data_IF_529164023598
#
_entry.id   IF_529164023598
#
_cell.length_a   1.000
_cell.length_b   1.000
_cell.length_c   1.000
_cell.angle_alpha   90.00
_cell.angle_beta   90.00
_cell.angle_gamma   90.00
#
_symmetry.space_group_name_H-M   'P 1'
#
loop_
_entity.id
_entity.type
_entity.pdbx_description
1 polymer ?
#
# COMPACT_ATOMS: atom_id res chain seq x y z
N UNK A 1 76.43 27.00 40.07
CA UNK A 1 74.75 26.49 40.57
C UNK A 1 74.09 25.73 39.35
N UNK A 2 75.00 25.25 38.04
CA UNK A 2 74.35 24.57 37.07
C UNK A 2 74.80 23.45 36.76
N UNK A 3 76.44 23.01 37.17
CA UNK A 3 77.00 21.50 36.91
C UNK A 3 76.48 20.07 37.66
N UNK A 4 75.32 20.48 38.19
CA UNK A 4 74.72 19.15 38.80
C UNK A 4 73.89 18.30 37.77
N UNK A 5 73.38 19.11 37.17
CA UNK A 5 72.26 18.66 35.74
C UNK A 5 72.75 17.92 34.75
N UNK A 6 74.00 18.11 34.30
CA UNK A 6 74.24 17.83 33.23
C UNK A 6 74.97 16.51 33.18
N UNK A 7 74.96 15.34 34.18
CA UNK A 7 75.33 13.99 34.09
C UNK A 7 74.24 13.30 33.76
N UNK A 8 74.77 12.89 32.57
CA UNK A 8 73.17 11.60 31.96
C UNK A 8 72.37 12.20 30.51
N UNK A 9 72.33 13.59 30.88
CA UNK A 9 71.57 14.39 29.38
C UNK A 9 72.34 14.46 28.52
N UNK A 10 71.61 13.95 27.47
CA UNK A 10 72.41 14.03 26.18
C UNK A 10 71.10 15.32 25.61
N UNK A 11 71.90 16.31 24.72
CA UNK A 11 71.44 17.64 24.59
C UNK A 11 72.03 17.25 22.87
N UNK A 12 70.05 17.27 22.03
CA UNK A 12 70.02 17.02 20.51
C UNK A 12 69.40 18.18 20.07
N UNK A 13 70.05 18.32 18.84
CA UNK A 13 69.91 19.63 18.41
C UNK A 13 69.34 18.82 17.11
N UNK A 14 67.57 19.11 16.96
CA UNK A 14 67.10 18.27 15.60
C UNK A 14 66.36 19.59 14.73
N UNK A 15 67.85 20.52 14.28
CA UNK A 15 67.55 21.89 13.89
C UNK A 15 69.23 21.32 13.12
N UNK A 16 69.29 22.31 11.32
CA UNK A 16 70.74 22.38 11.44
C UNK A 16 71.45 23.28 12.20
N UNK A 17 72.05 23.20 13.08
CA UNK A 17 72.88 24.04 14.07
C UNK A 17 74.04 24.55 13.70
N UNK A 18 74.08 24.91 12.05
CA UNK A 18 75.43 25.16 11.79
C UNK A 18 75.07 27.17 11.26
N UNK A 19 75.92 27.53 12.43
CA UNK A 19 76.25 29.71 11.65
C UNK A 19 77.51 29.49 11.00
N UNK A 20 77.49 30.44 10.00
CA UNK A 20 79.06 30.52 9.67
C UNK A 20 79.41 31.47 10.65
N UNK A 21 80.94 31.89 10.58
CA UNK A 21 81.84 32.51 11.29
C UNK A 21 82.03 33.69 10.73
N UNK A 22 81.84 34.87 10.62
CA UNK A 22 82.20 36.08 10.01
C UNK A 22 83.45 36.57 10.02
N UNK A 23 84.13 36.09 10.63
CA UNK A 23 85.54 36.55 11.03
C UNK A 23 86.70 35.04 10.33
N UNK A 24 86.55 34.35 10.43
CA UNK A 24 87.66 33.03 9.86
C UNK A 24 85.99 32.19 9.02
N UNK A 25 85.28 32.66 8.16
CA UNK A 25 84.25 31.88 7.10
C UNK A 25 84.30 30.57 7.02
N UNK A 26 83.98 29.97 8.29
CA UNK A 26 84.31 28.79 8.47
C UNK A 26 82.90 28.64 9.15
N UNK A 27 82.10 27.28 8.73
CA UNK A 27 80.78 26.95 9.36
C UNK A 27 81.38 26.52 10.58
N UNK A 28 80.83 26.59 11.31
CA UNK A 28 80.92 25.88 12.93
C UNK A 28 79.27 25.97 13.48
N UNK A 29 79.39 24.73 14.85
CA UNK A 29 78.04 24.40 15.63
C UNK A 29 77.90 25.87 16.07
N UNK A 30 76.24 26.35 15.64
CA UNK A 30 75.84 27.05 17.06
C UNK A 30 75.45 26.86 17.98
N UNK A 31 75.43 27.70 19.02
CA UNK A 31 74.92 27.64 20.46
C UNK A 31 73.50 26.74 20.57
N UNK A 32 73.57 25.33 21.00
CA UNK A 32 72.54 24.67 21.03
C UNK A 32 71.36 25.81 22.19
N UNK A 33 70.50 25.47 21.79
CA UNK A 33 69.46 26.41 22.45
C UNK A 33 68.29 25.44 23.14
N UNK A 34 68.34 25.50 24.57
CA UNK A 34 67.94 24.46 25.40
C UNK A 34 66.79 24.71 25.28
N UNK A 35 65.70 23.91 24.81
CA UNK A 35 64.33 24.02 25.07
C UNK A 35 64.37 22.69 25.35
N UNK A 36 63.69 22.51 26.80
CA UNK A 36 62.93 21.90 27.12
C UNK A 36 61.64 21.44 26.33
N UNK A 37 61.72 20.38 25.03
CA UNK A 37 60.43 19.98 24.98
C UNK A 37 59.89 19.96 25.73
N UNK A 38 58.64 20.02 25.56
CA UNK A 38 57.53 19.75 26.57
C UNK A 38 57.07 17.98 26.45
N UNK A 39 58.03 17.53 26.79
CA UNK A 39 57.98 15.99 27.69
C UNK A 39 57.03 15.51 28.48
N UNK A 40 55.72 15.99 28.72
CA UNK A 40 54.98 15.38 28.96
C UNK A 40 53.90 14.25 28.96
N UNK A 41 54.51 13.38 29.40
CA UNK A 41 53.35 11.86 29.15
C UNK A 41 52.04 12.48 29.80
N UNK A 42 51.30 12.67 28.84
CA UNK A 42 49.88 13.02 29.08
C UNK A 42 49.31 11.74 29.85
N UNK A 43 47.88 11.96 30.31
CA UNK A 43 47.19 11.02 30.92
C UNK A 43 47.58 9.66 31.72
N UNK A 44 48.50 10.51 32.83
CA UNK A 44 49.48 9.28 33.66
C UNK A 44 50.19 8.26 33.12
N UNK A 45 51.17 8.86 31.35
CA UNK A 45 51.97 8.41 31.41
C UNK A 45 52.99 8.51 31.84
N UNK A 46 53.80 7.43 31.66
CA UNK A 46 55.71 7.67 32.50
C UNK A 46 56.68 7.73 31.21
N UNK A 47 57.72 8.34 31.46
CA UNK A 47 58.90 8.34 30.53
C UNK A 47 59.86 7.31 31.06
N UNK A 48 60.15 6.51 30.12
CA UNK A 48 60.79 5.29 30.50
C UNK A 48 62.33 5.69 29.71
N UNK A 49 62.03 6.49 28.70
CA UNK A 49 63.67 6.63 27.79
C UNK A 49 62.99 8.00 26.75
N UNK A 50 64.28 8.68 26.69
CA UNK A 50 64.64 9.52 25.89
C UNK A 50 63.48 9.83 24.58
N UNK A 51 62.31 10.66 24.30
CA UNK A 51 61.50 11.00 23.59
C UNK A 51 60.14 9.43 23.47
N UNK A 52 60.32 8.36 24.56
CA UNK A 52 59.94 7.43 25.13
C UNK A 52 58.79 7.24 26.15
N UNK A 53 57.15 7.44 25.74
CA UNK A 53 56.42 7.37 26.41
C UNK A 53 55.89 5.96 26.93
N UNK A 54 55.62 5.92 27.99
CA UNK A 54 54.62 4.49 28.59
C UNK A 54 53.36 4.98 28.79
N UNK A 55 52.41 4.27 28.07
CA UNK A 55 50.90 5.24 28.25
C UNK A 55 50.08 4.00 29.14
N UNK A 56 48.74 4.76 29.82
CA UNK A 56 48.50 3.99 30.43
C UNK A 56 47.37 3.48 29.62
N UNK A 57 46.15 2.60 30.31
CA UNK A 57 45.35 1.54 29.29
C UNK A 57 44.46 2.73 28.81
N UNK A 58 43.95 2.19 27.85
CA UNK A 58 43.19 2.99 26.76
C UNK A 58 43.75 4.19 25.94
N UNK A 59 45.01 4.91 26.40
CA UNK A 59 45.77 5.98 25.24
C UNK A 59 46.81 5.62 24.68
N UNK A 60 47.30 5.85 23.66
CA UNK A 60 48.58 5.72 22.81
C UNK A 60 49.15 7.00 22.12
N UNK A 61 49.96 6.78 21.44
CA UNK A 61 50.51 7.90 20.75
C UNK A 61 52.29 7.85 21.63
N UNK A 62 52.77 8.77 20.93
CA UNK A 62 54.30 9.18 21.33
C UNK A 62 53.96 10.18 22.77
N UNK A 63 53.00 11.57 23.37
CA UNK A 63 52.89 11.52 24.41
C UNK A 63 51.64 11.66 25.06
N UNK A 64 50.97 10.35 24.90
CA UNK A 64 49.87 9.61 25.23
C UNK A 64 48.61 10.69 25.36
N UNK A 65 48.39 11.35 24.08
CA UNK A 65 47.37 12.47 24.10
C UNK A 65 45.96 11.58 23.52
N UNK A 66 46.62 10.18 22.41
CA UNK A 66 45.57 10.04 21.65
C UNK A 66 44.90 8.53 22.37
N UNK A 67 43.70 8.72 22.35
CA UNK A 67 42.79 7.51 23.08
C UNK A 67 42.21 6.27 22.12
N UNK A 68 42.36 5.64 23.03
CA UNK A 68 42.28 4.24 21.97
C UNK A 68 41.10 3.36 22.05
N UNK A 69 39.78 3.31 21.01
CA UNK A 69 38.76 2.52 21.85
C UNK A 69 38.75 1.11 20.79
N UNK A 70 38.27 0.51 21.77
CA UNK A 70 38.07 -1.55 21.75
C UNK A 70 36.94 -1.70 22.05
N UNK A 71 36.34 -1.80 21.06
CA UNK A 71 34.51 -2.57 21.39
C UNK A 71 34.52 -4.06 20.70
N UNK A 72 33.57 -5.07 21.41
CA UNK A 72 33.74 -6.19 21.03
C UNK A 72 32.34 -6.62 20.42
N UNK A 73 33.00 -6.31 18.74
CA UNK A 73 31.98 -7.27 17.60
C UNK A 73 30.89 -8.38 18.19
N UNK A 74 29.97 -8.51 17.72
CA UNK A 74 29.01 -9.73 17.83
C UNK A 74 28.70 -10.12 16.67
N UNK A 75 28.41 -11.46 16.24
CA UNK A 75 29.10 -12.72 17.26
C UNK A 75 30.69 -12.38 16.39
N UNK A 76 31.07 -12.24 15.53
CA UNK A 76 32.70 -12.24 14.83
C UNK A 76 33.18 -12.28 16.12
N UNK A 77 33.35 -11.94 17.53
CA UNK A 77 34.33 -12.04 18.38
C UNK A 77 35.56 -10.54 18.22
N UNK A 78 35.63 -9.73 17.05
CA UNK A 78 36.19 -8.78 16.75
C UNK A 78 36.28 -8.09 17.46
N UNK A 79 37.81 -7.18 17.72
CA UNK A 79 37.61 -6.15 18.37
C UNK A 79 38.09 -5.15 17.21
N UNK A 80 37.32 -3.92 17.13
CA UNK A 80 37.29 -2.91 16.45
C UNK A 80 37.07 -1.40 17.19
N UNK A 81 37.40 -0.66 16.46
CA UNK A 81 37.17 1.06 16.89
C UNK A 81 36.09 0.95 16.67
N UNK A 82 36.02 2.98 16.46
CA UNK A 82 34.89 3.38 16.31
C UNK A 82 34.30 2.96 14.64
N UNK A 83 32.75 2.77 14.11
CA UNK A 83 32.92 2.18 13.13
C UNK A 83 32.31 3.57 12.29
N UNK A 84 31.91 3.35 10.82
CA UNK A 84 31.34 4.57 10.06
C UNK A 84 31.45 5.51 10.27
N UNK A 85 33.11 5.72 10.29
CA UNK A 85 33.77 7.55 10.75
C UNK A 85 33.63 8.43 11.99
N UNK A 86 33.70 7.19 12.86
CA UNK A 86 33.19 7.87 14.55
C UNK A 86 34.62 8.02 14.72
N UNK A 87 34.99 9.63 15.68
CA UNK A 87 35.64 9.55 16.46
C UNK A 87 36.22 9.01 18.24
N UNK A 88 36.99 8.50 18.16
CA UNK A 88 37.26 8.21 19.47
C UNK A 88 38.01 9.52 20.24
N UNK A 89 36.77 9.61 21.09
CA UNK A 89 37.37 11.18 21.80
C UNK A 89 37.39 10.90 23.19
N UNK A 90 37.26 9.61 23.95
CA UNK A 90 37.74 9.36 25.27
C UNK A 90 38.49 7.80 24.75
N UNK A 91 39.02 7.10 26.02
CA UNK A 91 39.15 5.68 25.68
C UNK A 91 37.84 4.63 25.87
N UNK A 92 38.00 3.92 25.24
CA UNK A 92 36.72 3.09 24.66
C UNK A 92 35.23 4.16 24.53
N UNK A 93 35.40 5.28 24.17
CA UNK A 93 34.04 6.22 23.89
C UNK A 93 34.14 6.85 22.22
N UNK A 94 33.36 6.24 21.48
CA UNK A 94 33.09 6.81 20.88
C UNK A 94 31.98 8.39 19.94
N UNK A 95 32.26 9.17 19.71
CA UNK A 95 32.01 10.35 18.72
C UNK A 95 31.18 9.63 17.66
N UNK A 96 29.76 9.43 17.18
CA UNK A 96 29.18 9.01 16.23
C UNK A 96 28.92 10.16 15.50
N UNK A 97 29.02 9.69 13.91
CA UNK A 97 28.81 10.90 12.77
C UNK A 97 27.23 10.46 12.65
N UNK A 98 26.50 11.82 12.68
CA UNK A 98 24.83 12.07 12.73
C UNK A 98 25.03 13.42 11.81
N UNK A 99 23.56 13.37 11.45
CA UNK A 99 23.12 14.43 10.44
C UNK A 99 21.81 15.09 10.58
N UNK A 100 21.42 16.19 10.48
CA UNK A 100 20.17 16.44 9.75
C UNK A 100 19.44 15.60 8.61
N UNK A 101 18.41 14.36 8.55
CA UNK A 101 17.51 13.67 7.63
C UNK A 101 17.02 14.95 6.43
N UNK A 102 17.50 14.62 5.31
CA UNK A 102 16.80 14.70 4.17
C UNK A 102 15.93 14.08 3.52
N UNK A 103 15.44 13.19 3.79
CA UNK A 103 14.64 11.94 3.54
C UNK A 103 13.17 12.79 3.49
N UNK A 104 12.73 13.77 3.95
CA UNK A 104 11.39 14.70 3.84
C UNK A 104 12.01 15.41 2.25
N UNK A 105 12.39 15.28 1.89
CA UNK A 105 12.84 16.55 0.58
C UNK A 105 12.73 15.36 -0.58
N UNK A 106 12.50 13.85 -0.46
CA UNK A 106 12.08 12.64 -1.43
C UNK A 106 10.76 12.21 -0.98
N UNK A 107 10.14 12.47 0.08
CA UNK A 107 9.41 11.79 0.15
C UNK A 107 8.35 12.62 1.15
N UNK A 108 7.41 13.17 0.61
CA UNK A 108 6.51 14.46 1.28
C UNK A 108 5.68 13.88 2.59
N UNK A 109 5.73 12.90 3.18
CA UNK A 109 5.90 11.93 4.35
C UNK A 109 6.62 11.58 5.75
N UNK A 110 7.49 11.77 5.05
CA UNK A 110 8.91 11.69 5.95
C UNK A 110 9.15 12.38 7.23
N UNK A 111 9.05 11.90 8.18
CA UNK A 111 9.63 12.96 9.50
C UNK A 111 10.87 13.67 9.42
N UNK A 112 11.00 14.68 10.25
CA UNK A 112 12.18 15.54 9.92
C UNK A 112 13.40 14.76 11.70
N UNK A 113 14.15 14.96 11.58
CA UNK A 113 14.97 14.24 12.68
C UNK A 113 16.79 14.41 12.46
N UNK A 114 17.12 13.88 13.45
CA UNK A 114 18.40 13.06 13.10
C UNK A 114 18.83 11.94 12.70
N UNK A 115 19.59 11.54 11.69
CA UNK A 115 19.89 10.27 10.98
C UNK A 115 21.62 10.10 11.07
N UNK A 116 21.95 8.81 11.09
CA UNK A 116 23.24 8.77 11.02
C UNK A 116 23.77 7.54 11.77
N UNK A 117 24.71 7.40 12.84
CA UNK A 117 24.98 6.27 13.91
C UNK A 117 24.65 6.60 15.11
N UNK A 118 24.88 5.43 16.00
CA UNK A 118 23.97 5.27 17.12
C UNK A 118 25.32 4.22 17.83
N UNK A 119 25.11 4.08 19.06
CA UNK A 119 25.77 3.08 19.88
C UNK A 119 27.15 3.29 20.19
N UNK A 120 27.97 2.16 21.00
CA UNK A 120 29.03 2.47 22.10
C UNK A 120 30.60 2.73 20.82
N UNK A 121 30.08 1.88 19.97
CA UNK A 121 31.01 1.55 18.50
C UNK A 121 30.67 2.57 17.53
N UNK A 122 29.40 3.05 17.44
CA UNK A 122 28.57 3.46 16.06
C UNK A 122 28.50 2.57 14.98
N UNK A 123 28.12 1.17 15.73
CA UNK A 123 27.94 0.60 14.55
C UNK A 123 26.17 0.52 14.37
N UNK A 124 25.26 1.10 15.45
CA UNK A 124 23.78 1.02 14.70
C UNK A 124 23.58 2.56 14.12
N UNK A 125 23.09 2.05 13.23
CA UNK A 125 21.87 2.80 12.26
C UNK A 125 21.07 3.60 12.33
N UNK A 126 20.48 4.95 12.69
CA UNK A 126 19.79 5.37 13.07
C UNK A 126 18.55 5.85 11.50
N UNK A 127 17.42 5.46 11.76
CA UNK A 127 16.19 6.20 10.77
C UNK A 127 15.06 6.92 11.62
N UNK A 128 15.18 8.11 10.97
CA UNK A 128 14.07 8.71 11.13
C UNK A 128 12.75 8.11 10.89
N UNK A 129 12.57 7.87 10.55
CA UNK A 129 10.89 7.43 9.97
C UNK A 129 10.86 6.05 10.70
N UNK A 130 11.62 5.66 12.05
CA UNK A 130 11.49 4.55 12.46
C UNK A 130 11.31 4.83 14.00
N UNK A 131 11.42 3.48 15.42
CA UNK A 131 11.63 3.82 15.75
C UNK A 131 13.05 2.98 17.03
N UNK A 132 13.22 3.34 18.26
CA UNK A 132 14.26 2.85 18.57
C UNK A 132 13.92 1.53 19.52
N UNK A 133 14.31 -0.02 19.52
CA UNK A 133 14.08 -0.88 19.80
C UNK A 133 15.17 -1.11 21.08
N UNK A 134 14.84 -1.11 22.78
CA UNK A 134 16.04 -1.08 22.97
C UNK A 134 16.34 -3.04 23.54
N UNK A 135 15.43 -3.91 22.88
CA UNK A 135 15.32 -5.29 23.24
C UNK A 135 15.93 -6.13 21.85
N UNK A 136 15.76 -5.49 20.71
CA UNK A 136 16.19 -5.89 19.56
C UNK A 136 16.41 -7.36 19.11
N UNK A 137 15.23 -8.21 19.38
CA UNK A 137 14.80 -9.46 20.32
C UNK A 137 15.58 -10.54 18.56
N UNK A 138 15.15 -10.27 17.78
CA UNK A 138 15.16 -11.08 16.44
C UNK A 138 16.20 -10.93 15.63
N UNK A 139 17.19 -10.00 15.67
CA UNK A 139 18.27 -9.71 15.23
C UNK A 139 19.56 -9.79 16.14
N UNK A 140 20.24 -11.22 15.56
CA UNK A 140 21.28 -11.82 16.12
C UNK A 140 22.62 -11.04 15.99
N UNK A 141 22.75 -9.83 15.22
CA UNK A 141 23.42 -8.97 15.21
C UNK A 141 23.49 -7.79 15.76
N UNK A 142 22.29 -7.52 17.07
CA UNK A 142 22.68 -6.59 17.71
C UNK A 142 23.65 -6.16 18.22
N UNK A 143 23.70 -4.36 17.98
CA UNK A 143 25.06 -3.96 17.52
C UNK A 143 25.88 -3.84 19.03
N UNK A 144 26.99 -4.63 19.65
CA UNK A 144 26.67 -4.39 20.87
C UNK A 144 25.93 -5.09 21.85
N UNK A 145 24.91 -5.61 21.71
CA UNK A 145 23.90 -5.89 22.47
C UNK A 145 22.72 -4.69 23.26
N UNK A 146 23.31 -3.03 22.23
CA UNK A 146 22.85 -2.15 22.66
C UNK A 146 21.09 -1.74 21.70
N UNK A 147 20.85 -2.32 21.73
CA UNK A 147 19.57 -2.40 21.34
C UNK A 147 19.58 -1.80 19.24
N UNK A 148 18.42 -1.52 18.28
CA UNK A 148 18.75 -1.43 17.54
C UNK A 148 17.34 -0.08 16.69
N UNK A 149 17.46 0.37 15.39
CA UNK A 149 16.22 1.23 15.19
C UNK A 149 15.31 0.44 13.90
N UNK A 150 14.49 0.00 14.52
CA UNK A 150 13.45 -0.61 13.88
C UNK A 150 12.25 0.05 12.92
N UNK A 151 11.65 -0.39 11.84
CA UNK A 151 10.63 0.73 10.91
C UNK A 151 9.48 -0.30 11.10
N UNK A 152 8.40 0.24 10.52
CA UNK A 152 7.01 -0.27 10.64
C UNK A 152 6.71 -1.50 10.21
N UNK A 153 5.70 -2.71 10.70
CA UNK A 153 5.37 -4.07 10.26
C UNK A 153 6.58 -5.26 10.34
N UNK A 154 7.76 -4.58 11.70
CA UNK A 154 8.90 -5.88 11.61
C UNK A 154 9.85 -4.88 10.62
N UNK A 155 9.91 -4.39 10.07
CA UNK A 155 11.09 -3.75 9.06
C UNK A 155 12.62 -3.57 9.87
N UNK A 156 13.88 -3.75 9.71
CA UNK A 156 14.83 -3.24 10.28
C UNK A 156 15.98 -1.61 9.66
N UNK A 157 16.28 -1.29 10.39
CA UNK A 157 16.86 -0.24 9.94
C UNK A 157 18.53 -0.62 9.39
N UNK A 158 18.82 -0.40 8.64
CA UNK A 158 19.82 -1.30 7.92
C UNK A 158 21.38 0.05 7.69
N UNK A 159 20.78 1.31 7.13
CA UNK A 159 21.63 2.18 6.69
C UNK A 159 20.98 3.61 7.53
N UNK A 160 21.62 4.41 7.74
CA UNK A 160 21.26 5.74 7.86
C UNK A 160 19.54 5.91 6.99
N UNK A 161 18.88 6.70 7.92
CA UNK A 161 17.11 6.79 7.31
C UNK A 161 17.10 5.94 6.08
N UNK A 162 17.69 4.32 6.11
CA UNK A 162 17.19 3.12 5.13
C UNK A 162 16.65 1.85 5.91
N UNK A 163 15.18 2.02 5.82
CA UNK A 163 14.82 0.70 6.58
C UNK A 163 14.72 -0.58 5.21
N UNK A 164 15.27 -1.55 5.84
CA UNK A 164 15.42 -3.11 4.85
C UNK A 164 13.46 -3.78 5.46
N UNK A 165 12.30 -3.17 4.41
CA UNK A 165 11.10 -4.09 5.01
C UNK A 165 11.38 -5.50 4.92
N UNK A 166 10.05 -6.62 5.66
CA UNK A 166 9.78 -7.59 5.55
C UNK A 166 9.46 -7.92 4.53
N UNK A 167 9.15 -9.60 4.19
CA UNK A 167 8.26 -9.63 2.96
C UNK A 167 7.03 -9.04 2.77
N UNK A 168 6.27 -8.84 1.65
CA UNK A 168 5.04 -8.26 1.77
C UNK A 168 4.82 -6.68 2.05
N UNK A 169 5.78 -6.45 2.52
CA UNK A 169 6.04 -4.78 2.92
C UNK A 169 6.88 -3.75 1.98
N UNK A 170 6.59 -2.31 1.89
CA UNK A 170 7.36 -1.50 0.92
C UNK A 170 7.39 -0.25 1.26
N UNK A 171 8.07 0.40 0.45
CA UNK A 171 8.37 2.00 0.70
C UNK A 171 9.15 2.43 2.16
N UNK A 172 9.89 2.97 1.92
CA UNK A 172 10.50 4.07 3.43
C UNK A 172 10.90 3.98 3.96
N UNK A 173 9.52 3.75 4.86
CA UNK A 173 8.93 3.26 6.41
C UNK A 173 8.58 2.24 6.35
N UNK A 174 8.22 0.98 5.32
CA UNK A 174 7.84 -0.60 5.69
C UNK A 174 6.37 -0.25 5.99
N UNK A 175 5.32 1.06 5.39
CA UNK A 175 4.02 1.00 5.68
C UNK A 175 3.35 0.48 4.54
N UNK A 176 4.28 0.48 3.33
CA UNK A 176 3.21 0.52 1.97
C UNK A 176 2.91 -1.15 1.79
N UNK A 177 1.81 -1.78 2.16
CA UNK A 177 1.87 -3.15 1.47
C UNK A 177 1.88 -3.55 0.16
N UNK A 178 2.65 -4.63 0.21
CA UNK A 178 2.60 -5.35 -1.62
C UNK A 178 1.57 -6.13 -2.01
N UNK A 179 1.09 -5.52 -2.71
CA UNK A 179 -0.22 -6.71 -3.21
C UNK A 179 0.23 -7.42 -4.74
N UNK A 180 0.51 -8.58 -5.28
CA UNK A 180 0.93 -9.56 -6.17
C UNK A 180 0.06 -10.25 -6.51
N UNK A 181 -0.27 -10.65 -7.80
CA UNK A 181 -1.45 -11.51 -8.12
C UNK A 181 -0.93 -12.64 -9.16
N UNK A 182 -1.10 -13.80 -9.47
CA UNK A 182 -1.20 -14.11 -10.59
C UNK A 182 -2.24 -14.61 -11.72
N UNK A 183 -2.15 -13.64 -12.55
CA UNK A 183 -3.50 -13.44 -13.80
C UNK A 183 -3.45 -15.22 -14.28
N UNK A 184 -4.58 -15.67 -13.50
CA UNK A 184 -4.55 -17.01 -14.13
C UNK A 184 -5.71 -17.12 -15.47
N UNK A 185 -5.42 -18.42 -15.99
CA UNK A 185 -6.48 -18.31 -17.37
C UNK A 185 -7.86 -17.34 -17.61
N UNK A 186 -8.46 -17.88 -16.53
CA UNK A 186 -10.07 -17.24 -16.03
C UNK A 186 -9.58 -15.71 -15.69
N UNK A 187 -9.01 -14.86 -15.29
CA UNK A 187 -8.46 -13.74 -14.47
C UNK A 187 -8.10 -13.14 -15.98
N UNK A 188 -7.30 -13.62 -16.92
CA UNK A 188 -6.95 -13.02 -18.25
C UNK A 188 -8.17 -12.73 -18.94
N UNK A 189 -8.80 -13.88 -18.97
CA UNK A 189 -10.63 -13.89 -19.62
C UNK A 189 -11.24 -12.46 -19.03
N UNK A 190 -11.20 -12.61 -17.17
CA UNK A 190 -12.13 -11.51 -17.09
C UNK A 190 -11.54 -10.11 -16.91
N UNK A 191 -10.03 -9.88 -17.58
CA UNK A 191 -9.48 -8.94 -17.88
C UNK A 191 -9.94 -8.01 -18.93
N UNK A 192 -10.79 -8.81 -19.64
CA UNK A 192 -11.70 -8.81 -20.92
C UNK A 192 -10.11 -7.75 -22.18
N UNK A 193 -8.54 -8.36 -21.86
CA UNK A 193 -7.84 -7.63 -22.36
C UNK A 193 -6.63 -8.76 -23.09
N UNK A 194 -6.42 -8.37 -24.28
CA UNK A 194 -5.01 -9.00 -24.89
C UNK A 194 -4.22 -8.12 -24.35
N UNK A 195 -4.00 -6.96 -24.20
CA UNK A 195 -2.62 -6.59 -23.61
C UNK A 195 -1.60 -7.17 -22.77
N UNK A 196 -0.87 -7.48 -22.73
CA UNK A 196 0.09 -7.90 -21.35
C UNK A 196 0.79 -6.88 -20.89
N UNK A 197 0.90 -5.91 -21.18
CA UNK A 197 1.00 -4.46 -20.24
C UNK A 197 -0.04 -3.88 -18.80
N UNK A 198 -1.35 -4.81 -19.40
CA UNK A 198 -2.39 -4.22 -18.62
C UNK A 198 -2.57 -5.64 -17.27
N UNK A 199 -2.24 -7.06 -17.89
CA UNK A 199 -2.14 -8.18 -17.30
C UNK A 199 -1.35 -8.02 -16.29
N UNK A 200 0.02 -7.65 -16.86
CA UNK A 200 0.90 -7.45 -15.72
C UNK A 200 0.57 -5.79 -14.56
N UNK A 201 0.31 -5.03 -15.32
CA UNK A 201 -0.30 -4.30 -14.38
C UNK A 201 -1.71 -4.32 -13.26
N UNK A 202 -2.00 -5.60 -13.78
CA UNK A 202 -3.24 -6.09 -12.28
C UNK A 202 -2.21 -7.35 -11.64
N UNK A 203 -1.30 -7.71 -12.50
CA UNK A 203 -0.11 -8.83 -11.65
C UNK A 203 0.48 -7.91 -10.27
N UNK A 204 0.82 -6.12 -10.57
CA UNK A 204 1.72 -5.99 -9.56
C UNK A 204 0.71 -5.19 -8.97
N UNK A 205 -0.50 -4.32 -9.61
CA UNK A 205 -1.38 -4.18 -8.15
C UNK A 205 -2.77 -4.55 -8.64
N UNK A 206 -2.62 -5.68 -8.48
CA UNK A 206 -4.49 -6.63 -8.43
C UNK A 206 -5.74 -5.23 -7.40
N UNK A 207 -5.80 -5.28 -6.49
CA UNK A 207 -6.40 -3.92 -6.04
C UNK A 207 -6.40 -2.44 -6.96
N UNK A 208 -5.92 -1.94 -6.97
CA UNK A 208 -5.67 -0.91 -7.77
C UNK A 208 -5.58 -0.81 -9.20
N UNK A 209 -6.10 -1.56 -10.27
CA UNK A 209 -6.12 -1.78 -11.80
C UNK A 209 -6.95 -0.31 -12.70
N UNK A 210 -6.29 0.60 -12.23
CA UNK A 210 -6.72 1.48 -13.60
C UNK A 210 -7.77 1.06 -14.68
N UNK A 211 -8.72 1.69 -15.08
CA UNK A 211 -8.87 2.08 -16.47
C UNK A 211 -8.10 3.14 -16.89
N UNK A 212 -7.90 2.73 -18.34
CA UNK A 212 -7.75 4.02 -19.38
C UNK A 212 -9.26 4.33 -19.29
N UNK A 213 -9.64 5.92 -19.33
CA UNK A 213 -10.72 6.45 -19.74
C UNK A 213 -11.69 6.64 -18.75
N UNK A 214 -12.00 6.45 -17.45
CA UNK A 214 -12.48 6.34 -16.37
C UNK A 214 -12.53 7.84 -15.82
N UNK A 215 -12.60 8.90 -15.87
CA UNK A 215 -12.64 10.36 -15.69
C UNK A 215 -13.54 10.24 -14.40
N UNK A 216 -12.76 10.31 -12.79
CA UNK A 216 -13.93 10.46 -11.58
C UNK A 216 -13.13 11.89 -11.38
N UNK A 217 -14.38 12.51 -11.04
CA UNK A 217 -14.20 13.96 -10.45
C UNK A 217 -13.21 13.85 -8.65
N UNK A 218 -11.81 13.86 -9.32
CA UNK A 218 -10.96 13.74 -7.78
C UNK A 218 -10.45 15.69 -7.63
N UNK A 219 -9.57 15.56 -6.46
CA UNK A 219 -9.44 16.86 -6.05
C UNK A 219 -7.96 16.79 -5.60
N UNK A 220 -7.13 17.69 -6.15
CA UNK A 220 -5.74 17.08 -5.66
C UNK A 220 -6.30 18.33 -3.98
N UNK A 221 -5.18 17.64 -3.05
CA UNK A 221 -5.16 18.62 -1.89
C UNK A 221 -3.68 19.06 -2.42
N UNK A 222 -3.91 20.91 -2.31
CA UNK A 222 -2.64 21.21 -2.41
C UNK A 222 -2.23 21.60 -1.05
N UNK A 223 -1.05 21.65 -0.62
CA UNK A 223 -0.69 21.81 0.79
C UNK A 223 0.94 22.62 0.37
N UNK A 224 0.92 23.57 1.60
CA UNK A 224 1.56 24.89 1.40
C UNK A 224 3.02 23.85 1.79
N UNK A 225 4.30 24.42 1.77
CA UNK A 225 5.75 24.24 2.27
C UNK A 225 5.98 24.24 4.00
N UNK A 226 4.39 24.34 4.41
CA UNK A 226 4.47 24.40 6.08
C UNK A 226 3.26 23.13 6.10
N UNK A 227 3.23 22.07 5.07
CA UNK A 227 2.65 20.92 5.03
C UNK A 227 0.59 21.34 5.55
N UNK A 228 0.40 23.07 5.72
CA UNK A 228 -0.91 23.04 5.72
C UNK A 228 -1.59 23.13 4.27
N UNK A 229 -3.22 22.75 4.46
CA UNK A 229 -4.56 22.62 3.27
C UNK A 229 -4.89 23.57 3.06
N UNK A 230 -4.13 24.17 1.74
CA UNK A 230 -4.13 25.78 1.45
C UNK A 230 -5.84 25.30 0.06
N UNK A 231 -6.22 24.55 -0.82
CA UNK A 231 -6.63 24.49 -1.79
C UNK A 231 -7.27 22.97 -2.35
N UNK A 232 -8.91 22.34 -2.19
CA UNK A 232 -8.77 21.23 -2.91
C UNK A 232 -9.46 21.84 -4.44
N UNK A 233 -8.50 21.71 -5.51
CA UNK A 233 -8.54 21.37 -6.91
C UNK A 233 -9.05 20.63 -7.27
N UNK A 234 -11.09 20.77 -7.88
CA UNK A 234 -11.38 19.58 -8.89
C UNK A 234 -10.13 19.37 -9.94
N UNK A 235 -9.87 18.30 -10.14
CA UNK A 235 -8.79 17.38 -11.38
C UNK A 235 -10.04 16.78 -11.93
N UNK A 236 -10.04 17.05 -13.43
CA UNK A 236 -10.77 16.55 -13.87
C UNK A 236 -10.47 15.13 -14.89
N UNK A 237 -10.08 14.47 -14.30
CA UNK A 237 -8.94 13.36 -14.33
C UNK A 237 -8.37 12.78 -13.57
N UNK A 238 -8.59 12.11 -12.28
CA UNK A 238 -8.01 11.33 -11.33
C UNK A 238 -8.58 10.23 -11.51
N UNK A 239 -7.83 9.23 -12.22
CA UNK A 239 -8.50 7.59 -12.58
C UNK A 239 -8.99 6.98 -10.89
N UNK A 240 -9.97 7.25 -10.35
CA UNK A 240 -9.85 6.38 -9.28
C UNK A 240 -9.49 4.64 -9.69
N UNK A 241 -8.79 4.27 -9.06
CA UNK A 241 -9.18 3.04 -8.37
C UNK A 241 -9.72 2.34 -7.68
N UNK A 242 -9.65 1.01 -8.37
CA UNK A 242 -10.95 -0.01 -8.13
C UNK A 242 -10.70 -0.44 -6.49
N UNK A 243 -9.60 -0.11 -6.06
CA UNK A 243 -9.92 -0.83 -4.18
C UNK A 243 -8.41 -0.55 -4.39
N UNK A 244 -7.95 -0.39 -2.96
CA UNK A 244 -6.69 -0.02 -2.52
C UNK A 244 -5.95 -1.49 -1.24
N UNK A 245 -4.81 -1.75 -1.48
CA UNK A 245 -3.87 -2.73 -0.95
C UNK A 245 -3.76 -2.12 0.54
N UNK A 246 -4.51 -3.01 1.58
CA UNK A 246 -4.64 -2.74 2.83
C UNK A 246 -3.73 -3.39 3.56
N UNK A 247 -3.65 -4.58 3.46
CA UNK A 247 -2.11 -5.60 4.16
C UNK A 247 -1.56 -6.42 2.95
N UNK A 248 -0.47 -7.29 2.98
CA UNK A 248 -0.05 -7.92 1.75
C UNK A 248 -0.90 -8.39 1.53
N UNK A 249 -1.29 -8.79 -0.14
CA UNK A 249 -2.19 -9.18 -0.62
C UNK A 249 -3.16 -9.73 -0.35
N UNK A 250 -4.03 -8.03 0.95
CA UNK A 250 -5.15 -8.10 1.17
C UNK A 250 -5.82 -6.54 0.16
N UNK A 251 -6.84 -7.16 -0.22
CA UNK A 251 -7.94 -5.26 -0.52
C UNK A 251 -9.00 -4.78 -0.22
N UNK A 252 -8.87 -4.13 -0.49
CA UNK A 252 -10.24 -3.00 0.25
C UNK A 252 -10.98 -2.57 -1.02
N UNK A 253 -11.94 -2.89 -1.92
CA UNK A 253 -12.47 -2.88 -3.34
C UNK A 253 -13.45 -1.62 -3.05
N UNK A 254 -13.51 -0.76 -4.05
CA UNK A 254 -14.12 0.71 -3.63
C UNK A 254 -15.58 0.41 -3.84
N UNK A 255 -16.28 0.63 -2.81
CA UNK A 255 -17.64 0.60 -2.89
C UNK A 255 -18.86 2.34 -3.38
N UNK A 256 -18.50 2.11 -4.70
CA UNK A 256 -19.77 3.55 -5.12
C UNK A 256 -20.85 3.26 -3.54
N UNK A 257 -21.64 2.55 -3.80
CA UNK A 257 -23.09 2.58 -3.10
C UNK A 257 -23.00 1.71 -2.22
N UNK A 258 -23.27 1.72 -0.82
CA UNK A 258 -23.48 0.67 0.12
C UNK A 258 -24.93 0.38 0.74
N UNK A 259 -25.02 -0.72 0.62
CA UNK A 259 -26.79 -1.21 0.94
C UNK A 259 -26.61 -1.75 2.29
N UNK A 260 -27.53 -1.46 2.90
CA UNK A 260 -27.59 -1.50 4.69
C UNK A 260 -28.40 -2.03 4.69
N UNK A 261 -29.19 -3.28 5.37
CA UNK A 261 -30.62 -3.74 5.54
C UNK A 261 -31.26 -3.36 6.49
N UNK A 262 -30.49 -3.06 7.18
CA UNK A 262 -30.88 -2.57 8.71
C UNK A 262 -31.70 -0.41 8.89
N UNK A 263 -30.93 -0.38 7.64
CA UNK A 263 -31.28 1.08 7.28
C UNK A 263 -32.47 1.00 6.28
N UNK A 264 -32.53 0.30 5.30
CA UNK A 264 -33.57 -0.10 4.24
C UNK A 264 -35.09 -0.30 5.22
N UNK A 265 -34.84 -1.36 5.91
CA UNK A 265 -36.38 -1.43 6.86
C UNK A 265 -36.37 -0.35 7.68
N UNK A 266 -35.94 0.40 8.43
CA UNK A 266 -36.09 1.41 9.10
C UNK A 266 -36.78 2.69 8.98
N UNK A 267 -35.98 2.86 7.31
CA UNK A 267 -36.92 4.10 6.53
C UNK A 267 -38.51 3.24 6.19
N UNK A 268 -39.02 2.43 6.43
CA UNK A 268 -40.05 1.67 6.07
C UNK A 268 -40.21 1.01 5.05
N UNK A 269 -39.19 0.36 4.06
CA UNK A 269 -39.03 0.29 2.85
C UNK A 269 -40.08 0.55 2.06
N UNK A 270 -40.75 1.83 2.31
CA UNK A 270 -41.67 2.11 1.06
C UNK A 270 -41.67 3.08 -0.19
N UNK A 271 -42.00 1.87 -1.01
CA UNK A 271 -42.20 2.47 -2.51
C UNK A 271 -43.29 2.54 -2.59
N UNK A 272 -43.31 4.25 -2.23
CA UNK A 272 -44.13 4.93 -3.00
C UNK A 272 -43.99 5.55 -4.51
N UNK A 273 -42.89 5.61 -4.64
CA UNK A 273 -41.91 5.43 -6.08
C UNK A 273 -40.93 4.35 -6.39
N UNK A 274 -41.61 3.58 -7.19
CA UNK A 274 -41.15 2.37 -8.01
C UNK A 274 -39.44 2.75 -8.51
N UNK A 275 -38.69 3.55 -7.79
CA UNK A 275 -37.28 4.11 -8.32
C UNK A 275 -36.20 4.27 -6.63
N UNK A 276 -36.32 3.63 -5.76
CA UNK A 276 -35.30 4.16 -4.65
C UNK A 276 -34.67 2.55 -5.12
N UNK A 277 -32.99 3.03 -5.14
CA UNK A 277 -32.19 2.33 -5.77
C UNK A 277 -31.59 1.31 -4.45
N UNK A 278 -32.41 1.08 -3.82
CA UNK A 278 -32.36 0.21 -2.43
C UNK A 278 -33.37 -0.77 -2.11
N UNK A 279 -34.63 -0.79 -3.14
CA UNK A 279 -35.84 -1.91 -3.13
C UNK A 279 -35.98 -2.01 -4.36
N UNK A 280 -36.61 -3.33 -4.40
CA UNK A 280 -37.65 -3.85 -5.59
C UNK A 280 -39.01 -4.65 -5.21
N UNK A 281 -39.48 -3.38 -5.45
CA UNK A 281 -41.35 -3.90 -5.18
C UNK A 281 -41.76 -3.53 -3.44
N UNK A 282 -40.57 -2.99 -2.92
CA UNK A 282 -40.31 -2.02 -1.30
C UNK A 282 -40.15 -3.59 -0.62
N UNK A 283 -39.58 -4.46 -1.37
CA UNK A 283 -38.80 -4.79 -0.44
C UNK A 283 -37.32 -4.67 -0.28
N UNK A 284 -36.57 -4.70 1.12
CA UNK A 284 -34.80 -4.47 0.92
C UNK A 284 -34.27 -5.66 0.37
N UNK A 285 -33.75 -5.26 -1.17
CA UNK A 285 -32.84 -6.01 -1.90
C UNK A 285 -31.57 -5.65 -2.12
N UNK A 286 -30.48 -6.56 -1.86
CA UNK A 286 -29.22 -5.91 -1.88
C UNK A 286 -28.67 -5.69 -3.19
N UNK A 287 -27.43 -6.39 -3.60
CA UNK A 287 -27.39 -6.23 -5.01
C UNK A 287 -27.92 -6.84 -5.61
N UNK A 288 -28.25 -6.70 -6.95
CA UNK A 288 -28.63 -6.97 -7.99
C UNK A 288 -28.50 -8.32 -8.57
N UNK A 289 -29.74 -9.27 -8.05
CA UNK A 289 -29.69 -10.90 -8.70
C UNK A 289 -30.08 -11.08 -9.59
N UNK A 290 -29.82 -11.79 -10.91
CA UNK A 290 -31.03 -12.10 -12.28
C UNK A 290 -31.62 -12.93 -11.79
N UNK A 291 -33.12 -13.07 -11.63
CA UNK A 291 -34.15 -14.45 -10.93
C UNK A 291 -33.95 -14.95 -12.12
N UNK A 292 -33.73 -14.38 -13.45
CA UNK A 292 -33.54 -15.88 -14.85
C UNK A 292 -31.87 -16.15 -15.07
N UNK A 293 -31.05 -15.75 -14.24
CA UNK A 293 -29.55 -16.76 -14.41
C UNK A 293 -29.73 -18.32 -14.99
N UNK A 294 -30.39 -19.00 -14.57
CA UNK A 294 -30.90 -20.71 -14.73
C UNK A 294 -31.27 -20.65 -16.36
N UNK A 295 -31.44 -19.15 -17.28
CA UNK A 295 -31.68 -19.39 -18.43
C UNK A 295 -31.45 -18.65 -19.29
N UNK A 296 -30.64 -17.34 -18.81
CA UNK A 296 -29.72 -16.85 -19.55
C UNK A 296 -28.78 -15.83 -18.90
N UNK A 297 -27.46 -15.53 -19.25
CA UNK A 297 -26.52 -15.21 -19.30
C UNK A 297 -26.40 -13.75 -19.59
N UNK A 298 -26.22 -13.03 -18.20
CA UNK A 298 -26.33 -11.42 -18.50
C UNK A 298 -25.34 -10.19 -17.96
N UNK A 299 -24.02 -11.81 -17.20
CA UNK A 299 -23.27 -10.85 -16.91
C UNK A 299 -22.34 -10.79 -18.28
N UNK A 300 -21.78 -9.58 -18.07
CA UNK A 300 -20.17 -9.84 -19.01
C UNK A 300 -18.68 -10.39 -18.50
N UNK A 301 -17.89 -10.31 -19.27
CA UNK A 301 -16.98 -11.38 -18.85
C UNK A 301 -15.99 -10.96 -17.36
N UNK A 302 -16.23 -9.17 -16.97
CA UNK A 302 -15.69 -8.33 -16.31
C UNK A 302 -16.64 -8.36 -14.67
N UNK A 303 -18.09 -8.85 -14.88
CA UNK A 303 -19.03 -8.78 -13.96
C UNK A 303 -18.89 -10.00 -13.36
N UNK A 304 -19.53 -9.36 -11.92
CA UNK A 304 -20.19 -10.42 -11.02
C UNK A 304 -21.18 -10.44 -10.40
N UNK A 305 -22.68 -10.65 -9.75
CA UNK A 305 -23.18 -10.53 -9.40
C UNK A 305 -22.69 -10.33 -7.73
N UNK A 306 -22.94 -8.99 -7.50
CA UNK A 306 -22.24 -8.97 -5.94
C UNK A 306 -22.60 -9.48 -4.76
N UNK A 307 -21.68 -10.18 -4.33
CA UNK A 307 -21.89 -11.27 -3.16
C UNK A 307 -21.63 -10.57 -1.91
N UNK A 308 -21.54 -9.26 -1.34
CA UNK A 308 -21.66 -8.49 -0.30
C UNK A 308 -22.43 -7.21 -0.05
N UNK A 309 -22.55 -6.09 0.99
CA UNK A 309 -23.00 -5.45 1.29
C UNK A 309 -22.65 -3.96 0.39
N UNK A 310 -22.15 -4.15 -0.81
CA UNK A 310 -21.98 -2.99 -1.48
C UNK A 310 -22.88 -3.83 -3.10
N UNK A 311 -23.98 -2.77 -3.10
CA UNK A 311 -24.39 -2.19 -4.55
C UNK A 311 -24.44 -1.91 -5.80
N UNK A 312 -22.87 -1.15 -5.62
CA UNK A 312 -22.74 -1.08 -6.36
C UNK A 312 -20.81 -0.85 -6.11
N UNK A 313 -19.95 -1.06 -7.26
CA UNK A 313 -18.45 -0.85 -7.06
C UNK A 313 -17.37 -2.30 -7.72
N UNK A 314 -16.52 -2.53 -6.97
CA UNK A 314 -15.87 -3.32 -7.45
C UNK A 314 -15.49 -4.70 -6.56
N UNK A 315 -15.45 -5.97 -6.93
CA UNK A 315 -15.05 -7.05 -6.05
C UNK A 315 -13.53 -7.71 -7.01
N UNK A 316 -13.55 -8.86 -6.66
CA UNK A 316 -12.44 -10.08 -7.27
C UNK A 316 -12.24 -11.43 -6.30
N UNK A 317 -11.23 -11.44 -6.82
CA UNK A 317 -10.71 -12.77 -6.20
C UNK A 317 -10.92 -12.93 -4.33
N UNK A 318 -10.97 -13.58 -3.89
CA UNK A 318 -11.08 -14.05 -2.07
C UNK A 318 -9.91 -15.27 -1.87
N UNK A 319 -9.53 -14.40 -0.81
CA UNK A 319 -8.81 -15.82 0.12
C UNK A 319 -9.51 -16.61 0.55
N UNK A 320 -9.00 -17.34 1.56
CA UNK A 320 -9.70 -18.27 2.30
C UNK A 320 -10.04 -18.05 3.19
N UNK A 321 -10.05 -16.44 4.32
CA UNK A 321 -10.62 -15.68 5.30
C UNK A 321 -11.16 -14.75 4.48
N UNK A 322 -12.02 -15.02 3.14
CA UNK A 322 -12.99 -14.03 2.72
C UNK A 322 -12.46 -12.73 2.44
N UNK A 323 -11.38 -12.76 2.54
CA UNK A 323 -10.83 -11.23 2.39
C UNK A 323 -10.67 -11.14 0.58
N UNK A 324 -11.09 -9.80 -0.11
CA UNK A 324 -10.57 -9.26 -1.47
C UNK A 324 -8.75 -9.94 -1.65
N UNK A 325 -8.46 -10.34 -2.95
CA UNK A 325 -7.10 -10.44 -3.04
C UNK A 325 -6.99 -9.51 -4.45
N UNK A 326 -7.75 -9.31 -5.61
CA UNK A 326 -7.69 -8.39 -6.19
C UNK A 326 -9.44 -7.30 -5.84
N UNK A 327 -9.19 -6.31 -7.16
CA UNK A 327 -10.56 -5.57 -6.99
C UNK A 327 -11.04 -5.30 -8.69
N UNK A 328 -10.89 -6.35 -9.52
CA UNK A 328 -10.80 -6.43 -10.98
C UNK A 328 -12.24 -6.69 -11.61
N UNK A 329 -12.87 -7.37 -11.05
CA UNK A 329 -14.45 -7.21 -11.48
C UNK A 329 -15.67 -5.95 -10.69
N UNK A 330 -16.85 -5.93 -11.61
CA UNK A 330 -17.57 -4.94 -11.78
C UNK A 330 -18.87 -5.43 -11.13
N UNK A 331 -19.39 -4.97 -9.94
CA UNK A 331 -20.75 -5.47 -9.29
C UNK A 331 -21.89 -5.47 -10.80
N UNK A 332 -22.16 -6.16 -11.33
CA UNK A 332 -23.40 -6.02 -12.33
C UNK A 332 -24.29 -4.81 -11.65
N UNK A 333 -24.91 -3.58 -12.76
CA UNK A 333 -26.11 -3.22 -12.62
C UNK A 333 -26.95 -3.42 -13.47
N UNK A 334 -28.30 -4.19 -13.46
CA UNK A 334 -29.27 -4.17 -14.51
C UNK A 334 -29.89 -3.21 -15.51
N UNK A 335 -29.68 -3.20 -16.47
CA UNK A 335 -30.78 -2.14 -17.56
C UNK A 335 -31.55 -2.61 -17.03
N UNK A 336 -32.70 -1.29 -17.48
CA UNK A 336 -34.25 -1.49 -17.38
C UNK A 336 -35.27 -2.25 -17.66
N UNK A 337 -34.76 -3.44 -18.81
CA UNK A 337 -35.52 -4.24 -19.39
C UNK A 337 -35.12 -5.61 -18.82
N UNK A 338 -33.75 -5.61 -18.29
CA UNK A 338 -33.66 -6.74 -17.73
C UNK A 338 -34.18 -6.99 -16.24
N UNK A 339 -34.73 -5.80 -15.40
CA UNK A 339 -35.00 -5.77 -14.52
C UNK A 339 -36.42 -5.98 -14.61
N UNK A 340 -37.37 -5.67 -15.76
CA UNK A 340 -38.33 -5.59 -15.99
C UNK A 340 -38.84 -7.12 -16.65
N UNK A 341 -37.89 -8.03 -17.03
CA UNK A 341 -37.73 -9.11 -18.21
C UNK A 341 -38.90 -9.96 -17.55
N UNK A 342 -39.39 -10.14 -16.39
CA UNK A 342 -40.20 -11.32 -15.52
C UNK A 342 -41.56 -10.69 -15.65
N UNK A 343 -41.94 -9.61 -15.13
CA UNK A 343 -42.84 -8.67 -15.61
C UNK A 343 -43.72 -8.51 -16.55
N UNK A 344 -42.80 -8.22 -18.02
CA UNK A 344 -43.17 -8.31 -19.33
C UNK A 344 -43.42 -10.09 -19.64
N UNK A 345 -42.44 -10.94 -19.14
CA UNK A 345 -42.98 -12.46 -19.71
C UNK A 345 -44.93 -12.54 -18.74
N UNK A 346 -44.61 -12.46 -17.22
CA UNK A 346 -46.08 -12.71 -17.14
C UNK A 346 -47.05 -12.09 -17.21
N UNK A 347 -46.78 -10.74 -17.69
CA UNK A 347 -47.97 -10.08 -18.55
C UNK A 347 -48.26 -10.43 -19.98
N UNK A 348 -47.59 -10.61 -20.71
CA UNK A 348 -47.56 -11.39 -21.79
C UNK A 348 -48.17 -13.27 -21.96
N UNK A 349 -47.53 -13.67 -21.02
CA UNK A 349 -48.38 -14.82 -20.63
C UNK A 349 -49.61 -15.01 -20.42
N UNK A 350 -50.21 -13.92 -19.02
CA UNK A 350 -51.73 -13.75 -19.50
C UNK A 350 -52.29 -13.00 -20.20
N UNK A 351 -51.91 -12.13 -20.73
CA UNK A 351 -52.38 -11.57 -22.41
C UNK A 351 -52.78 -12.71 -23.31
N UNK A 352 -51.54 -13.69 -23.68
CA UNK A 352 -51.92 -14.49 -24.41
C UNK A 352 -53.17 -15.49 -24.19
N UNK A 353 -53.08 -15.74 -22.75
CA UNK A 353 -53.91 -16.68 -22.69
C UNK A 353 -55.62 -16.23 -22.14
N UNK A 354 -55.79 -14.99 -21.88
CA UNK A 354 -56.90 -14.09 -22.15
C UNK A 354 -57.08 -13.45 -23.53
N UNK A 355 -56.50 -13.18 -24.44
CA UNK A 355 -57.03 -13.69 -25.96
C UNK A 355 -57.20 -15.05 -26.72
N UNK A 356 -56.82 -16.19 -26.11
CA UNK A 356 -57.30 -17.56 -26.10
C UNK A 356 -58.53 -17.82 -25.64
N UNK A 357 -58.74 -17.40 -24.45
CA UNK A 357 -60.15 -17.56 -24.19
C UNK A 357 -61.31 -16.66 -24.75
N UNK A 358 -61.27 -15.48 -25.34
CA UNK A 358 -61.98 -14.55 -25.72
C UNK A 358 -61.97 -15.31 -27.51
N UNK A 359 -60.99 -15.67 -27.83
CA UNK A 359 -60.96 -16.30 -29.09
C UNK A 359 -61.71 -17.48 -29.15
N UNK A 360 -61.71 -18.38 -27.81
CA UNK A 360 -62.90 -19.65 -27.78
C UNK A 360 -63.78 -19.37 -28.14
N UNK A 361 -64.34 -18.13 -26.60
CA UNK A 361 -65.67 -17.84 -26.72
C UNK A 361 -66.39 -17.26 -27.55
N UNK A 362 -66.06 -16.60 -28.71
CA UNK A 362 -65.83 -15.85 -30.14
C UNK A 362 -66.32 -16.78 -30.96
N UNK A 363 -65.35 -18.09 -30.84
CA UNK A 363 -65.43 -19.43 -31.39
C UNK A 363 -66.74 -19.99 -31.17
N UNK A 364 -67.34 -20.05 -30.13
CA UNK A 364 -67.70 -20.99 -29.56
C UNK A 364 -69.67 -20.18 -29.75
N UNK A 365 -69.37 -18.36 -29.53
CA UNK A 365 -70.93 -18.14 -30.12
C UNK A 365 -71.48 -18.12 -31.57
N UNK A 366 -70.07 -18.09 -32.60
CA UNK A 366 -70.22 -18.06 -33.66
C UNK A 366 -70.49 -19.23 -34.23
N UNK A 367 -70.02 -20.44 -33.39
CA UNK A 367 -70.81 -21.50 -33.75
C UNK A 367 -72.30 -22.07 -33.26
N UNK A 368 -72.61 -21.23 -31.97
CA UNK A 368 -73.92 -21.39 -31.63
C UNK A 368 -74.93 -20.85 -32.23
N UNK A 369 -74.06 -19.75 -32.57
CA UNK A 369 -75.06 -18.51 -33.79
C UNK A 369 -75.44 -19.39 -35.10
N UNK A 370 -74.47 -20.04 -35.45
CA UNK A 370 -74.39 -20.39 -36.67
C UNK A 370 -75.31 -21.69 -36.78
N UNK A 371 -75.74 -22.86 -35.48
CA UNK A 371 -76.31 -24.02 -35.27
C UNK A 371 -77.84 -23.32 -35.02
N UNK A 372 -78.08 -22.32 -34.38
CA UNK A 372 -78.88 -21.30 -34.29
C UNK A 372 -80.00 -21.12 -35.32
N UNK A 373 -79.24 -20.33 -36.51
CA UNK A 373 -79.65 -20.24 -37.93
C UNK A 373 -79.88 -21.27 -38.68
N UNK A 374 -79.08 -22.22 -38.82
CA UNK A 374 -79.31 -23.81 -39.39
C UNK A 374 -80.77 -24.26 -38.86
N UNK A 375 -81.01 -24.40 -37.28
CA UNK A 375 -82.49 -24.64 -36.87
C UNK A 375 -83.62 -23.73 -37.36
N UNK A 376 -83.62 -22.63 -37.22
CA UNK A 376 -84.16 -21.62 -37.86
C UNK A 376 -84.57 -21.86 -39.39
N UNK A 377 -83.41 -22.07 -40.35
CA UNK A 377 -84.11 -22.05 -41.75
C UNK A 377 -84.11 -23.64 -41.80
N UNK A 378 -84.59 -24.50 -40.95
CA UNK A 378 -85.21 -25.76 -41.16
C UNK A 378 -86.65 -25.94 -40.78
N UNK A 379 -86.69 -24.96 -39.59
CA UNK A 379 -88.05 -24.63 -39.05
C UNK A 379 -88.98 -23.58 -40.67
N UNK A 380 -88.18 -22.96 -40.74
CA UNK A 380 -88.86 -22.10 -41.71
C UNK A 380 -89.09 -22.88 -43.43
N UNK A 381 -88.46 -24.08 -43.81
CA UNK A 381 -88.51 -24.84 -44.69
C UNK A 381 -90.13 -25.53 -44.48
N UNK A 382 -90.29 -26.21 -43.19
CA UNK A 382 -91.19 -27.01 -42.56
C UNK A 382 -92.74 -26.11 -42.39
N UNK A 383 -92.84 -25.06 -42.35
CA UNK A 383 -93.80 -23.96 -42.55
C UNK A 383 -94.12 -23.83 -44.19
N UNK A 384 -93.23 -23.52 -44.63
CA UNK A 384 -93.45 -23.29 -46.08
C UNK A 384 -93.75 -24.82 -46.76
N UNK A 385 -93.47 -26.19 -46.20
CA UNK A 385 -93.98 -26.96 -46.69
C UNK A 385 -95.91 -27.23 -46.36
N UNK A 386 -95.76 -27.27 -45.20
CA UNK A 386 -96.90 -26.97 -44.68
C UNK A 386 -98.01 -26.04 -45.28
N UNK A 387 -97.47 -24.91 -45.18
CA UNK A 387 -98.40 -24.02 -45.81
C UNK A 387 -98.46 -24.47 -47.29
N UNK A 388 -98.16 -25.06 -48.06
CA UNK A 388 -98.01 -25.50 -49.80
C UNK A 388 -99.05 -26.99 -49.91
N UNK A 389 -98.85 -27.54 -48.80
CA UNK A 389 -100.06 -28.70 -48.60
C UNK A 389 -101.04 -27.91 -48.33
N UNK A 390 -101.24 -26.84 -47.27
CA UNK A 390 -102.98 -26.80 -46.75
C UNK A 390 -103.65 -26.04 -48.13
N UNK A 391 -102.37 -24.88 -48.86
CA UNK A 391 -103.21 -24.63 -50.16
C UNK A 391 -103.18 -25.37 -51.14
N UNK A 392 -102.68 -27.23 -51.20
CA UNK A 392 -102.80 -27.58 -52.70
C UNK A 392 -104.72 -28.69 -51.84
N UNK A 393 -104.75 -28.80 -50.66
CA UNK A 393 -105.67 -29.10 -50.01
C UNK A 393 -106.90 -28.52 -50.11
N UNK A 394 -107.51 -27.06 -50.42
CA UNK A 394 -108.39 -26.11 -50.86
C UNK A 394 -109.11 -25.93 -52.31
#
# INVERSE_FOLDING_TARGET
MLEFFDSGRHVRANYNNLTRDQNTGDWVYGEVTRGEGVFMCANQGSCVAPDECTCTDGWSGFDCTVPVCRHLQQPSGAITGCLYGGQCVAPDKCECVTTESILWTKHQGAPRGTTGFAGSDCSMPMCTQGFYDPFCTDLPEAPGGEGCYRCANGGNCTAPDTCTCPSGWTGYDCRTPVCEAVADSLTRVQLNTIDEERVHAFEVNPCGEDRPGELTPGYEIIRNDDGEEVWAQPIAQARAPRGECVLPNECTCLCHESYNPHICHANGGDSSSGTSYFTYEGECQGSWQDPLWKHRDVLEVFEVFGSRDCFRGYEGHLNQMDRFTSCHLSIASPVWYEYLSIFLIITSTISTFLLLIVYCYVRQKIQHQRRQAKIRRRQALRELHESKEAEAAR
#
